data_IF_670386644332
#
_entry.id   IF_670386644332
#
_cell.length_a   1.000
_cell.length_b   1.000
_cell.length_c   1.000
_cell.angle_alpha   90.00
_cell.angle_beta   90.00
_cell.angle_gamma   90.00
#
_symmetry.space_group_name_H-M   'P 1'
#
loop_
_entity.id
_entity.type
_entity.pdbx_description
1 polymer ?
#
# COMPACT_ATOMS: atom_id res chain seq x y z
N UNK A 1 7.43 10.33 1.29
CA UNK A 1 6.87 9.03 0.05
C UNK A 1 6.08 8.30 0.98
N UNK A 2 5.69 7.30 0.92
CA UNK A 2 3.82 6.76 1.34
C UNK A 2 5.10 5.93 3.00
N UNK A 3 6.23 5.73 3.09
CA UNK A 3 6.89 5.35 4.14
C UNK A 3 6.53 6.51 5.48
N UNK A 4 6.92 8.23 4.95
CA UNK A 4 6.51 8.98 6.02
C UNK A 4 5.08 8.80 6.52
N UNK A 5 3.91 8.65 4.86
CA UNK A 5 2.96 8.35 5.69
C UNK A 5 2.82 7.53 6.88
N UNK A 6 3.07 6.25 6.66
CA UNK A 6 2.71 5.31 7.45
C UNK A 6 3.88 5.66 8.77
N UNK A 7 4.72 6.43 8.87
CA UNK A 7 5.29 6.93 10.26
C UNK A 7 4.42 8.03 11.02
N UNK A 8 3.68 8.55 10.06
CA UNK A 8 2.87 9.81 11.12
C UNK A 8 1.95 9.09 11.52
N UNK A 9 1.05 7.98 10.18
CA UNK A 9 -0.02 7.32 11.04
C UNK A 9 0.23 6.51 12.01
N UNK A 10 1.27 5.85 12.49
CA UNK A 10 1.88 5.36 13.63
C UNK A 10 2.11 6.68 14.49
N UNK A 11 2.31 7.42 15.05
CA UNK A 11 3.15 8.13 15.43
C UNK A 11 1.42 9.03 15.90
N UNK A 12 0.35 8.99 15.34
CA UNK A 12 -0.68 9.62 15.60
C UNK A 12 -1.60 8.69 16.47
N UNK A 13 -2.03 7.86 15.60
CA UNK A 13 -2.82 6.69 15.23
C UNK A 13 -2.62 5.34 15.21
N UNK A 14 -2.03 4.50 15.14
CA UNK A 14 -1.46 2.72 14.17
C UNK A 14 -2.97 2.87 13.87
N UNK A 15 -4.19 2.37 14.61
CA UNK A 15 -5.46 1.87 13.93
C UNK A 15 -5.65 2.86 12.51
N UNK A 16 -5.44 4.06 12.28
CA UNK A 16 -5.69 4.82 10.96
C UNK A 16 -4.90 3.85 10.21
N UNK A 17 -4.48 3.06 10.01
CA UNK A 17 -3.64 2.57 9.02
C UNK A 17 -4.70 1.43 8.16
N UNK A 18 -5.22 1.14 9.01
CA UNK A 18 -6.50 0.45 8.29
C UNK A 18 -8.13 1.10 7.55
N UNK A 19 -7.50 2.30 7.38
CA UNK A 19 -8.28 3.24 6.61
C UNK A 19 -7.88 3.71 4.99
N UNK A 20 -6.55 3.04 5.22
CA UNK A 20 -5.76 3.19 4.11
C UNK A 20 -5.53 2.20 2.86
N UNK A 21 -5.85 2.29 1.90
CA UNK A 21 -6.40 1.43 0.26
C UNK A 21 -4.93 1.40 -0.48
N UNK A 22 -4.46 0.49 -0.36
CA UNK A 22 -3.07 0.53 -1.84
C UNK A 22 -3.83 0.10 -3.21
N UNK A 23 -3.75 0.27 -3.69
CA UNK A 23 -4.03 0.14 -5.28
C UNK A 23 -2.80 -0.99 -5.84
N UNK A 24 -2.57 -2.52 -5.77
CA UNK A 24 -1.74 -3.11 -6.37
C UNK A 24 -1.24 -2.72 -7.49
N UNK A 25 -2.57 -2.70 -8.52
CA UNK A 25 -2.62 -2.77 -9.90
C UNK A 25 -2.79 -1.60 -10.18
N UNK A 26 -2.79 -0.51 -9.42
CA UNK A 26 -2.37 0.96 -9.79
C UNK A 26 -1.24 1.32 -9.57
N UNK A 27 -0.10 0.42 -9.13
CA UNK A 27 1.32 0.94 -8.89
C UNK A 27 2.37 0.14 -10.27
N UNK A 28 3.35 0.40 -9.88
CA UNK A 28 4.55 -0.64 -10.91
C UNK A 28 6.02 0.21 -10.63
N UNK A 29 6.87 -1.03 -9.85
CA UNK A 29 8.10 -0.93 -9.92
C UNK A 29 8.97 0.10 -10.60
N UNK A 30 10.11 0.92 -10.92
CA UNK A 30 11.06 1.29 -11.41
C UNK A 30 11.52 0.31 -11.85
N UNK A 31 12.21 0.07 -13.38
CA UNK A 31 13.50 -0.39 -13.62
C UNK A 31 14.32 0.08 -14.65
N UNK A 32 15.09 0.30 -14.41
CA UNK A 32 16.05 0.43 -15.31
C UNK A 32 17.13 -0.40 -15.82
N UNK A 33 16.84 -1.11 -17.19
CA UNK A 33 17.91 -1.87 -17.74
C UNK A 33 19.43 -1.09 -17.53
N UNK A 34 20.58 -2.18 -17.10
CA UNK A 34 21.62 -2.32 -16.56
C UNK A 34 21.88 -1.40 -15.69
N UNK A 35 20.90 -0.70 -14.59
CA UNK A 35 21.37 -0.07 -13.91
C UNK A 35 20.54 -0.56 -12.56
N UNK A 36 19.65 -0.71 -12.48
CA UNK A 36 18.76 -1.05 -11.18
C UNK A 36 17.65 -0.94 -11.23
N UNK A 37 16.61 -2.32 -10.71
CA UNK A 37 15.59 -3.07 -10.72
C UNK A 37 14.87 -2.87 -9.18
N UNK A 38 13.53 -2.17 -9.28
CA UNK A 38 13.17 -1.86 -7.97
C UNK A 38 11.79 -3.43 -7.59
N UNK A 39 11.97 -3.95 -8.30
CA UNK A 39 10.61 -5.05 -8.05
C UNK A 39 10.74 -5.65 -6.81
N UNK A 40 11.46 -5.97 -6.06
CA UNK A 40 12.05 -6.64 -4.95
C UNK A 40 11.66 -5.77 -3.79
N UNK A 41 12.12 -4.18 -4.10
CA UNK A 41 11.78 -3.15 -3.10
C UNK A 41 10.17 -2.91 -2.85
N UNK A 42 9.64 -3.06 -3.89
CA UNK A 42 8.24 -2.24 -4.27
C UNK A 42 7.89 -3.68 -3.22
N UNK A 43 7.46 -4.85 -3.75
CA UNK A 43 6.83 -5.86 -3.11
C UNK A 43 7.15 -5.97 -1.45
N UNK A 44 8.69 -5.43 -1.40
CA UNK A 44 8.74 -5.88 0.17
C UNK A 44 8.09 -4.49 1.13
N UNK A 45 8.11 -3.33 0.12
CA UNK A 45 6.86 -1.93 0.90
C UNK A 45 5.47 -2.16 0.76
N UNK A 46 4.88 -3.03 -0.03
CA UNK A 46 3.74 -3.26 0.11
C UNK A 46 3.19 -4.58 0.99
N UNK A 47 4.19 -5.54 1.33
CA UNK A 47 4.27 -5.94 3.13
C UNK A 47 3.93 -5.68 3.82
N UNK A 48 5.31 -5.06 4.00
CA UNK A 48 5.40 -3.41 5.18
C UNK A 48 4.05 -2.58 5.27
N UNK A 49 3.48 -2.40 4.17
CA UNK A 49 2.40 -2.08 4.45
C UNK A 49 1.11 -2.58 5.02
N UNK A 50 1.09 -3.70 4.81
CA UNK A 50 -0.03 -4.68 4.79
C UNK A 50 -0.12 -5.12 6.31
N UNK A 51 1.23 -5.33 6.68
CA UNK A 51 1.91 -5.78 8.15
C UNK A 51 1.31 -4.92 8.96
N UNK A 52 1.60 -3.40 9.08
CA UNK A 52 1.12 -2.29 9.25
C UNK A 52 -0.62 -1.96 9.39
N UNK A 53 -1.15 -2.40 8.98
CA UNK A 53 -2.73 -2.59 9.10
C UNK A 53 -3.25 -1.74 8.01
N UNK A 54 -2.65 -1.38 6.39
CA UNK A 54 -3.26 -0.88 5.59
C UNK A 54 -3.74 -1.96 4.63
N UNK A 55 -4.79 -1.89 3.69
CA UNK A 55 -5.60 -2.29 2.85
C UNK A 55 -5.06 -2.74 1.57
N UNK A 56 -4.73 -3.88 1.08
CA UNK A 56 -4.11 -3.99 -0.42
C UNK A 56 -5.55 -4.35 -0.98
N UNK A 57 -5.72 -3.55 -2.19
CA UNK A 57 -6.99 -3.97 -3.20
C UNK A 57 -6.85 -3.55 -4.38
N UNK A 58 -7.24 -4.45 -5.37
CA UNK A 58 -7.67 -4.15 -6.68
C UNK A 58 -8.62 -3.15 -7.58
N UNK A 59 -7.70 -2.49 -7.95
CA UNK A 59 -8.53 -1.08 -8.48
C UNK A 59 -9.99 -1.32 -9.71
N UNK A 60 -9.74 -2.72 -10.05
CA UNK A 60 -10.86 -3.64 -10.77
C UNK A 60 -12.63 -3.98 -9.54
N UNK A 61 -11.86 -4.51 -8.34
CA UNK A 61 -12.82 -4.84 -7.51
C UNK A 61 -13.62 -3.46 -6.84
N UNK A 62 -15.37 -3.53 -6.85
CA UNK A 62 -16.04 -2.94 -6.37
C UNK A 62 -15.68 -2.32 -5.19
N UNK A 63 -15.57 -1.31 -4.82
CA UNK A 63 -15.80 -0.39 -3.33
C UNK A 63 -16.06 -1.20 -2.59
N UNK A 64 -17.71 -1.72 -2.26
CA UNK A 64 -18.21 -2.31 -1.88
C UNK A 64 -17.60 -3.70 -1.27
N UNK A 65 -16.82 -4.46 -1.78
CA UNK A 65 -15.87 -5.26 -1.45
C UNK A 65 -14.63 -4.86 -0.91
N UNK A 66 -14.31 -3.42 -0.77
CA UNK A 66 -13.18 -3.40 0.04
C UNK A 66 -13.13 -3.45 1.41
N UNK A 67 -12.36 -4.04 2.51
CA UNK A 67 -12.12 -4.32 3.72
C UNK A 67 -13.10 -2.76 4.68
N UNK A 68 -14.01 -3.03 4.99
CA UNK A 68 -14.57 -2.07 6.30
C UNK A 68 -15.49 -0.96 5.47
N UNK A 69 -15.67 -1.27 4.39
CA UNK A 69 -16.29 -0.32 3.64
C UNK A 69 -17.89 -0.77 3.47
N UNK A 70 -18.81 0.37 3.92
CA UNK A 70 -20.16 0.04 3.88
C UNK A 70 -21.15 1.33 2.88
N UNK A 71 -21.90 0.34 1.96
CA UNK A 71 -22.50 1.15 0.82
C UNK A 71 -23.58 1.19 0.74
#
# INVERSE_FOLDING_TARGET
TIDDLLTEIQAQDPALAKKVYLLEDGTSPVVVPGVVDFTDQADTAFQRFADAGMQVVKSGDAIAQWPGVDL
#
